data_IF_322738935945
#
_entry.id   IF_322738935945
#
_cell.length_a   1.000
_cell.length_b   1.000
_cell.length_c   1.000
_cell.angle_alpha   90.00
_cell.angle_beta   90.00
_cell.angle_gamma   90.00
#
_symmetry.space_group_name_H-M   'P 1'
#
loop_
_entity.id
_entity.type
_entity.pdbx_description
1 polymer ?
#
# COMPACT_ATOMS: atom_id res chain seq x y z
N UNK A 1 21.74 12.68 -7.62
CA UNK A 1 20.05 12.96 -6.96
C UNK A 1 19.59 11.61 -6.15
N UNK A 2 19.60 12.14 -4.94
CA UNK A 2 19.18 10.95 -3.91
C UNK A 2 17.69 10.01 -4.07
N UNK A 3 17.66 8.62 -3.98
CA UNK A 3 16.67 7.75 -4.94
C UNK A 3 16.36 7.41 -3.28
N UNK A 4 14.78 7.29 -3.49
CA UNK A 4 14.07 6.55 -2.41
C UNK A 4 13.06 5.39 -3.03
N UNK A 5 13.57 3.94 -2.72
CA UNK A 5 13.12 3.03 -3.52
C UNK A 5 12.05 2.20 -2.47
N UNK A 6 11.05 1.89 -3.12
CA UNK A 6 9.52 1.87 -2.10
C UNK A 6 8.81 0.58 -2.79
N UNK A 7 8.02 0.42 -2.27
CA UNK A 7 6.85 -0.66 -2.73
C UNK A 7 5.75 0.46 -3.83
N UNK A 8 5.57 -0.34 -5.10
CA UNK A 8 4.59 -0.04 -6.18
C UNK A 8 3.55 -0.85 -5.51
N UNK A 9 2.34 -0.52 -6.57
CA UNK A 9 2.44 0.34 -8.27
C UNK A 9 2.70 1.94 -7.84
N UNK A 10 1.97 2.65 -8.76
CA UNK A 10 2.17 4.09 -8.43
C UNK A 10 0.91 4.01 -7.72
N UNK A 11 0.62 5.06 -7.21
CA UNK A 11 -1.22 5.36 -6.24
C UNK A 11 -1.14 4.30 -4.88
N UNK A 12 0.59 3.99 -4.42
CA UNK A 12 0.36 3.53 -3.55
C UNK A 12 0.16 4.41 -1.45
N UNK A 13 -0.01 3.86 -0.58
CA UNK A 13 0.80 4.44 0.45
C UNK A 13 2.11 4.52 1.07
N UNK A 14 2.81 3.86 -0.15
CA UNK A 14 4.35 3.49 0.45
C UNK A 14 4.99 4.83 -0.91
N UNK A 15 4.21 4.80 -1.87
CA UNK A 15 5.02 6.33 -2.81
C UNK A 15 4.02 7.53 -2.00
N UNK A 16 3.20 7.74 -1.62
CA UNK A 16 2.77 9.06 -0.67
C UNK A 16 4.05 9.39 0.11
N UNK A 17 4.59 8.26 0.81
CA UNK A 17 5.26 8.21 2.09
C UNK A 17 6.72 9.01 1.50
N UNK A 18 6.76 7.90 0.51
CA UNK A 18 8.20 8.84 0.15
C UNK A 18 8.25 9.96 -0.33
N UNK A 19 7.29 10.34 -1.33
CA UNK A 19 7.19 12.26 -1.26
C UNK A 19 7.03 12.89 0.02
N UNK A 20 6.21 12.56 1.07
CA UNK A 20 6.04 12.93 1.91
C UNK A 20 7.73 13.20 2.83
N UNK A 21 8.88 12.14 2.94
CA UNK A 21 10.14 11.66 3.47
C UNK A 21 10.81 13.15 2.78
N UNK A 22 10.89 12.96 1.69
CA UNK A 22 10.96 14.24 0.56
C UNK A 22 11.03 15.53 1.10
N UNK A 23 9.64 15.63 0.94
CA UNK A 23 9.43 17.30 1.04
C UNK A 23 9.69 17.72 2.72
N UNK A 24 9.90 16.58 3.77
CA UNK A 24 10.09 16.87 5.26
C UNK A 24 11.33 17.56 5.30
N UNK A 25 11.94 16.43 4.59
CA UNK A 25 13.72 16.74 4.54
C UNK A 25 14.12 17.75 3.60
N UNK A 26 13.83 18.39 2.72
CA UNK A 26 13.95 19.55 2.17
C UNK A 26 14.77 19.00 1.21
N UNK A 27 14.65 17.58 0.35
CA UNK A 27 15.69 16.43 -0.17
C UNK A 27 15.17 16.71 -1.50
N UNK A 28 16.10 16.89 -2.57
CA UNK A 28 15.54 16.95 -3.58
C UNK A 28 15.92 15.34 -4.29
N UNK A 29 15.30 14.61 -5.14
CA UNK A 29 15.48 12.96 -4.73
C UNK A 29 14.10 12.91 -5.82
N UNK A 30 14.47 11.49 -6.28
CA UNK A 30 13.39 10.34 -7.26
C UNK A 30 12.97 9.31 -6.16
N UNK A 31 11.58 9.31 -5.99
CA UNK A 31 10.79 7.86 -6.04
C UNK A 31 11.20 6.61 -6.58
N UNK A 32 11.75 5.49 -6.98
CA UNK A 32 11.94 4.24 -7.74
C UNK A 32 10.51 3.40 -6.72
N UNK A 33 9.87 2.69 -8.00
CA UNK A 33 8.74 2.11 -7.44
C UNK A 33 8.87 0.79 -8.02
N UNK A 34 8.76 -0.49 -7.08
CA UNK A 34 9.54 -1.42 -7.13
C UNK A 34 7.73 -2.73 -6.92
N UNK A 35 8.22 -4.00 -7.91
CA UNK A 35 7.37 -4.66 -7.46
C UNK A 35 6.95 -5.75 -6.01
N UNK A 36 8.29 -5.63 -5.31
CA UNK A 36 8.64 -5.72 -3.85
C UNK A 36 9.93 -5.46 -3.37
N UNK A 37 9.85 -5.55 -1.94
CA UNK A 37 11.09 -4.61 -1.06
C UNK A 37 12.31 -5.30 -1.25
N UNK A 38 11.89 -6.90 -1.88
CA UNK A 38 12.82 -7.49 -1.86
C UNK A 38 14.36 -6.81 -3.45
N UNK A 39 13.06 -6.63 -4.78
CA UNK A 39 14.18 -6.15 -5.55
C UNK A 39 14.47 -5.14 -4.73
N UNK A 40 14.15 -4.20 -4.40
CA UNK A 40 14.34 -2.21 -3.89
C UNK A 40 15.45 -2.61 -3.28
N UNK A 41 15.52 -3.68 -2.65
CA UNK A 41 17.16 -4.23 -1.54
C UNK A 41 17.92 -4.07 -2.86
N UNK A 42 18.33 -5.02 -3.35
CA UNK A 42 19.03 -5.22 -4.71
C UNK A 42 19.43 -3.94 -5.52
N UNK A 43 18.79 -2.69 -5.30
CA UNK A 43 19.74 -1.79 -6.21
C UNK A 43 20.33 -0.95 -4.78
N UNK A 44 19.98 -0.78 -3.57
CA UNK A 44 20.55 -0.50 -2.68
C UNK A 44 22.35 -0.98 -2.17
N UNK A 45 21.96 -1.94 -3.36
CA UNK A 45 23.70 -2.73 -3.00
C UNK A 45 24.60 -1.67 -4.02
N UNK A 46 23.51 -1.32 -5.06
CA UNK A 46 24.44 -1.03 -5.88
C UNK A 46 25.02 0.62 -5.96
N UNK A 47 23.92 1.40 -5.31
CA UNK A 47 24.20 2.73 -4.95
C UNK A 47 24.18 3.17 -3.65
N UNK A 48 24.98 4.26 -3.02
CA UNK A 48 25.58 4.67 -1.53
C UNK A 48 24.03 6.06 -1.36
N UNK A 49 23.92 6.83 -2.42
CA UNK A 49 22.63 7.74 -2.37
C UNK A 49 21.67 7.40 -2.49
N UNK A 50 21.38 6.36 -1.77
CA UNK A 50 19.36 6.04 -1.78
C UNK A 50 19.32 5.53 -0.85
N UNK A 51 17.69 5.30 -0.15
CA UNK A 51 17.57 4.64 1.12
C UNK A 51 16.14 3.45 -0.02
N UNK A 52 15.78 2.89 1.03
CA UNK A 52 14.77 2.01 1.42
C UNK A 52 13.76 2.50 1.99
N UNK A 53 12.61 2.65 1.52
CA UNK A 53 11.19 2.61 2.33
C UNK A 53 10.37 1.40 2.38
N UNK A 54 10.21 1.01 3.56
CA UNK A 54 8.95 0.31 3.78
C UNK A 54 7.77 0.49 4.68
N UNK A 55 6.30 0.32 4.41
CA UNK A 55 5.28 0.11 5.10
C UNK A 55 5.64 -0.76 6.49
N UNK A 56 5.36 -0.41 7.76
CA UNK A 56 5.50 -1.14 9.10
C UNK A 56 5.02 -2.46 8.82
N UNK A 57 3.72 -2.59 7.87
CA UNK A 57 2.59 -3.71 7.88
C UNK A 57 2.71 -4.93 6.54
N UNK A 58 4.02 -4.38 5.92
CA UNK A 58 4.44 -4.76 5.10
C UNK A 58 4.21 -6.62 5.66
N UNK A 59 4.36 -7.63 5.12
CA UNK A 59 4.27 -8.89 5.44
C UNK A 59 5.58 -9.77 5.84
N UNK A 60 6.35 -9.14 4.90
CA UNK A 60 8.29 -9.68 4.79
C UNK A 60 8.97 -8.59 5.05
N UNK A 61 8.93 -7.44 6.09
CA UNK A 61 9.46 -6.45 6.14
C UNK A 61 10.63 -7.24 7.68
N UNK A 62 10.38 -8.05 8.15
CA UNK A 62 11.36 -8.88 8.84
C UNK A 62 12.60 -9.74 8.18
N UNK A 63 11.91 -10.17 7.26
CA UNK A 63 13.41 -10.63 5.95
C UNK A 63 14.12 -9.60 5.46
N UNK A 64 13.29 -8.55 4.73
CA UNK A 64 14.14 -7.56 4.47
C UNK A 64 14.98 -7.20 6.08
N UNK A 65 14.92 -6.94 7.42
CA UNK A 65 15.74 -6.51 8.25
C UNK A 65 16.49 -7.78 8.69
N UNK A 66 16.27 -8.86 8.80
CA UNK A 66 16.91 -9.91 8.90
C UNK A 66 18.17 -10.02 8.52
N UNK A 67 17.61 -10.49 7.19
CA UNK A 67 18.48 -11.24 5.94
C UNK A 67 19.64 -10.11 5.29
N UNK A 68 19.42 -8.69 5.91
CA UNK A 68 20.47 -7.45 5.58
C UNK A 68 21.05 -6.86 6.38
N UNK A 69 21.36 -7.08 7.64
CA UNK A 69 22.19 -6.90 8.66
C UNK A 69 23.52 -6.18 8.72
N UNK A 70 23.91 -6.59 7.49
CA UNK A 70 25.37 -6.33 7.11
C UNK A 70 25.43 -5.28 6.21
N UNK A 71 24.26 -4.90 5.22
CA UNK A 71 23.88 -4.18 4.38
C UNK A 71 23.11 -3.05 4.87
N UNK A 72 22.02 -3.05 5.83
CA UNK A 72 20.95 -2.55 5.95
C UNK A 72 20.62 -1.96 7.52
N UNK A 73 20.36 -0.53 7.73
CA UNK A 73 20.25 -0.31 9.10
C UNK A 73 18.93 0.75 9.27
N UNK A 74 18.63 0.55 10.01
CA UNK A 74 17.07 1.37 10.59
C UNK A 74 17.59 2.41 10.59
N UNK A 75 17.16 3.79 9.96
CA UNK A 75 17.61 4.95 10.26
C UNK A 75 16.62 5.75 11.01
N UNK A 76 15.56 5.73 10.52
CA UNK A 76 14.47 6.75 10.63
C UNK A 76 13.05 5.88 10.87
N UNK A 77 11.95 6.45 11.24
CA UNK A 77 10.66 5.67 11.53
C UNK A 77 9.69 6.78 11.66
N UNK A 78 8.62 7.06 11.08
CA UNK A 78 8.00 8.28 10.99
C UNK A 78 6.14 7.52 11.35
N UNK A 79 5.38 8.35 11.45
CA UNK A 79 4.02 7.91 11.54
C UNK A 79 3.10 8.88 10.38
N UNK A 80 2.62 8.36 9.27
CA UNK A 80 1.59 9.36 8.45
C UNK A 80 0.78 8.55 7.85
N UNK A 81 -0.60 9.51 8.03
CA UNK A 81 -2.39 8.96 7.65
C UNK A 81 -1.73 8.59 6.02
N UNK A 82 -2.61 7.34 6.09
CA UNK A 82 -2.95 6.57 4.37
C UNK A 82 -3.45 7.75 3.74
N UNK A 83 -3.87 7.05 2.34
CA UNK A 83 -5.17 7.51 2.21
C UNK A 83 -6.41 7.27 2.70
N UNK A 84 -7.10 7.73 2.27
CA UNK A 84 -8.70 7.55 3.19
C UNK A 84 -9.06 5.59 2.26
N UNK A 85 -9.36 4.43 3.50
CA UNK A 85 -9.60 3.50 3.22
C UNK A 85 -10.99 3.49 2.69
N UNK A 86 -11.57 2.48 1.76
CA UNK A 86 -12.88 2.81 1.35
C UNK A 86 -13.50 1.05 0.90
N UNK A 87 -14.80 1.05 1.20
CA UNK A 87 -15.25 0.23 0.06
C UNK A 87 -15.71 0.62 -1.09
N UNK A 88 -15.16 -0.07 -1.61
CA UNK A 88 -15.46 0.39 -3.22
C UNK A 88 -15.99 -0.62 -4.31
N UNK A 89 -17.29 -0.12 -4.76
CA UNK A 89 -17.97 -0.98 -5.78
C UNK A 89 -18.14 -0.87 -7.05
N UNK A 90 -18.22 -1.42 -8.23
CA UNK A 90 -19.12 -1.31 -9.48
C UNK A 90 -20.59 -1.08 -9.67
N UNK A 91 -20.82 -1.32 -8.40
CA UNK A 91 -22.45 -1.15 -8.24
C UNK A 91 -22.65 -0.25 -6.87
N UNK A 92 -23.66 0.53 -7.13
CA UNK A 92 -23.97 1.32 -5.78
C UNK A 92 -25.30 0.69 -4.58
N UNK A 93 -26.17 -0.67 -5.67
CA UNK A 93 -26.50 -1.56 -5.08
C UNK A 93 -25.77 -2.38 -4.19
N UNK A 94 -25.80 -2.23 -2.75
CA UNK A 94 -24.90 -3.49 -1.55
C UNK A 94 -25.78 -5.06 -2.31
N UNK A 95 -27.09 -5.11 -2.41
CA UNK A 95 -27.59 -6.21 -2.91
C UNK A 95 -27.09 -7.16 -3.84
N UNK A 96 -26.49 -6.82 -4.75
CA UNK A 96 -26.08 -7.26 -6.20
C UNK A 96 -24.62 -7.51 -5.64
N UNK A 97 -23.89 -7.42 -4.59
CA UNK A 97 -22.45 -7.48 -4.65
C UNK A 97 -22.72 -8.64 -3.83
N UNK A 98 -21.46 -10.28 -4.93
CA UNK A 98 -21.56 -11.68 -4.47
C UNK A 98 -20.41 -12.00 -4.04
N UNK A 99 -19.82 -10.87 -4.80
CA UNK A 99 -17.91 -11.23 -4.75
C UNK A 99 -17.27 -10.11 -4.15
N UNK A 100 -16.32 -10.30 -3.04
CA UNK A 100 -15.78 -9.24 -2.82
C UNK A 100 -14.16 -9.16 -2.50
N UNK A 101 -13.31 -8.11 -2.91
CA UNK A 101 -11.92 -8.40 -2.56
C UNK A 101 -11.09 -7.17 -1.70
N UNK A 102 -9.68 -7.72 -1.23
CA UNK A 102 -8.93 -6.88 -0.46
C UNK A 102 -7.49 -7.47 -0.48
N UNK A 103 -7.15 -6.08 0.05
CA UNK A 103 -5.31 -6.75 0.39
C UNK A 103 -5.58 -7.61 1.87
N UNK A 104 -4.60 -8.40 2.70
CA UNK A 104 -4.99 -9.04 3.64
C UNK A 104 -4.79 -8.02 5.19
N UNK A 105 -4.08 -7.04 4.38
CA UNK A 105 -4.05 -6.14 5.67
C UNK A 105 -5.47 -5.69 6.31
N UNK A 106 -5.83 -4.80 5.42
CA UNK A 106 -7.72 -4.34 5.87
C UNK A 106 -8.89 -4.87 5.68
N UNK A 107 -8.70 -6.38 5.37
CA UNK A 107 -9.49 -7.83 4.81
C UNK A 107 -10.60 -7.42 5.94
N UNK A 108 -10.20 -6.96 7.51
CA UNK A 108 -11.53 -7.14 8.40
C UNK A 108 -12.40 -5.79 8.45
N UNK A 109 -12.07 -4.99 7.58
CA UNK A 109 -12.73 -3.73 7.57
C UNK A 109 -13.79 -4.28 6.58
N UNK A 110 -14.18 -5.48 6.60
CA UNK A 110 -15.44 -5.79 5.72
C UNK A 110 -16.65 -5.99 6.62
N UNK A 111 -16.30 -6.76 8.27
CA UNK A 111 -17.41 -6.29 9.32
C UNK A 111 -17.99 -5.15 9.31
N UNK A 112 -17.39 -4.06 9.18
CA UNK A 112 -17.86 -2.26 9.02
C UNK A 112 -18.91 -1.87 8.66
N UNK A 113 -18.72 -3.14 6.72
CA UNK A 113 -19.86 -3.11 6.08
C UNK A 113 -21.01 -3.64 6.41
N UNK A 114 -22.48 -2.62 6.97
CA UNK A 114 -23.74 -2.71 7.09
C UNK A 114 -24.40 -3.57 5.60
N UNK A 115 -24.96 -4.36 5.73
CA UNK A 115 -26.02 -4.82 4.78
C UNK A 115 -25.75 -5.08 3.19
N UNK A 116 -24.58 -5.89 3.40
CA UNK A 116 -23.96 -6.91 2.94
C UNK A 116 -24.47 -8.40 3.42
N UNK A 117 -25.05 -8.98 1.87
CA UNK A 117 -25.95 -10.56 1.98
C UNK A 117 -24.73 -11.31 2.17
N UNK A 118 -24.63 -12.12 3.77
CA UNK A 118 -23.62 -12.98 4.11
C UNK A 118 -24.71 -14.36 4.00
N UNK A 119 -23.84 -15.67 3.43
CA UNK A 119 -22.38 -15.48 3.37
C UNK A 119 -21.95 -14.76 2.00
N UNK A 120 -20.70 -14.41 1.84
CA UNK A 120 -19.95 -13.34 0.67
C UNK A 120 -18.67 -13.98 0.29
N UNK A 121 -18.10 -14.39 -0.86
CA UNK A 121 -17.19 -14.89 -1.65
C UNK A 121 -16.23 -13.88 -1.51
N UNK A 122 -15.01 -14.15 -0.88
CA UNK A 122 -13.60 -13.26 -0.51
C UNK A 122 -12.66 -13.74 -1.49
N UNK A 123 -11.72 -12.69 -1.75
CA UNK A 123 -10.84 -12.77 -2.42
C UNK A 123 -9.61 -11.96 -2.01
N UNK A 124 -8.36 -12.50 -1.64
CA UNK A 124 -7.39 -11.41 -1.06
C UNK A 124 -6.24 -11.33 -2.63
N UNK A 125 -5.93 -9.86 -2.48
CA UNK A 125 -4.82 -9.42 -3.42
C UNK A 125 -3.04 -8.80 -3.05
N UNK A 126 -2.49 -8.72 -3.89
CA UNK A 126 -1.16 -8.23 -3.20
C UNK A 126 -1.29 -6.76 -2.87
N UNK A 127 -2.08 -5.70 -3.44
CA UNK A 127 -2.31 -4.49 -3.05
C UNK A 127 -3.84 -3.82 -2.90
N UNK A 128 -4.25 -3.07 -1.93
CA UNK A 128 -5.20 -2.09 -2.82
C UNK A 128 -5.62 -1.80 -3.69
N UNK A 129 -4.69 -1.27 -4.69
CA UNK A 129 -4.61 -0.87 -5.85
C UNK A 129 -4.64 -2.44 -6.89
N UNK A 130 -4.06 -3.00 -6.39
CA UNK A 130 -4.67 -4.54 -7.11
C UNK A 130 -6.01 -4.56 -7.15
N UNK A 131 -6.58 -4.71 -5.55
CA UNK A 131 -7.86 -4.63 -5.37
C UNK A 131 -8.84 -4.39 -6.40
N UNK A 132 -8.62 -3.12 -6.48
CA UNK A 132 -9.59 -1.81 -7.34
C UNK A 132 -9.69 -2.00 -8.41
N UNK A 133 -8.33 -2.94 -9.28
CA UNK A 133 -7.70 -3.01 -10.24
C UNK A 133 -9.10 -4.00 -10.87
N UNK A 134 -8.66 -5.19 -10.05
CA UNK A 134 -9.26 -6.49 -10.23
C UNK A 134 -11.15 -6.30 -9.70
N UNK A 135 -11.57 -5.36 -8.73
CA UNK A 135 -12.66 -4.74 -8.75
C UNK A 135 -13.56 -4.19 -10.03
N UNK A 136 -12.31 -3.33 -10.73
CA UNK A 136 -12.99 -3.01 -12.14
C UNK A 136 -13.09 -3.30 -13.18
N UNK A 137 -12.19 -5.10 -13.42
CA UNK A 137 -12.31 -6.15 -14.39
C UNK A 137 -12.91 -6.74 -13.74
N UNK A 138 -14.03 -6.71 -12.83
CA UNK A 138 -15.48 -7.74 -12.88
C UNK A 138 -14.75 -9.30 -12.01
N UNK A 139 -13.64 -9.49 -11.64
CA UNK A 139 -13.33 -10.58 -11.19
C UNK A 139 -13.85 -10.09 -9.39
N UNK A 140 -14.04 -9.31 -8.93
CA UNK A 140 -14.80 -8.99 -8.34
C UNK A 140 -15.56 -7.90 -7.92
N UNK A 141 -17.03 -7.43 -7.42
CA UNK A 141 -17.98 -6.24 -7.57
C UNK A 141 -17.78 -5.27 -6.41
N UNK A 142 -16.83 -6.00 -5.44
CA UNK A 142 -16.51 -4.77 -4.19
C UNK A 142 -15.25 -5.18 -4.08
N UNK A 143 -14.32 -4.20 -2.84
CA UNK A 143 -13.35 -4.62 -2.48
C UNK A 143 -13.38 -3.27 -1.75
N UNK A 144 -12.35 -3.85 -0.33
CA UNK A 144 -11.09 -2.80 0.26
C UNK A 144 -10.49 -2.02 -0.66
N UNK A 145 -10.51 -0.86 -0.74
CA UNK A 145 -9.20 0.43 -1.09
C UNK A 145 -9.21 1.26 -0.80
N UNK A 146 -8.34 2.23 -1.66
CA UNK A 146 -8.04 3.99 -1.74
C UNK A 146 -8.84 4.73 -2.01
N UNK A 147 -8.74 5.66 -1.61
CA UNK A 147 -9.48 6.97 -2.53
C UNK A 147 -8.50 6.94 -4.00
N UNK A 148 -7.90 6.88 -3.61
CA UNK A 148 -6.83 7.51 -5.17
C UNK A 148 -7.26 6.37 -6.18
N UNK A 149 -7.28 4.77 -5.66
CA UNK A 149 -7.09 3.72 -6.27
C UNK A 149 -8.32 3.66 -6.65
N UNK A 150 -9.71 3.65 -6.08
CA UNK A 150 -10.97 3.36 -6.09
C UNK A 150 -11.25 4.61 -7.37
N UNK A 151 -10.72 6.23 -7.27
CA UNK A 151 -11.03 7.00 -8.22
C UNK A 151 -10.27 6.64 -9.03
N UNK A 152 -9.03 6.30 -9.68
CA UNK A 152 -8.68 5.82 -11.08
C UNK A 152 -9.06 4.68 -11.65
N UNK A 153 -9.97 3.56 -10.59
CA UNK A 153 -10.72 3.02 -11.47
C UNK A 153 -12.50 3.12 -11.82
N UNK A 154 -12.71 4.45 -11.92
CA UNK A 154 -14.11 4.94 -11.45
C UNK A 154 -15.12 4.13 -10.84
N UNK A 155 -14.77 3.64 -9.50
CA UNK A 155 -15.26 2.73 -8.80
C UNK A 155 -16.32 3.36 -7.85
N UNK A 156 -17.46 3.12 -8.14
CA UNK A 156 -18.30 3.73 -6.92
C UNK A 156 -18.06 3.75 -5.10
N UNK A 157 -17.82 4.70 -4.55
CA UNK A 157 -17.44 4.77 -3.05
C UNK A 157 -19.00 4.54 -2.09
N UNK A 158 -18.97 3.34 -1.32
CA UNK A 158 -20.27 2.66 -0.83
C UNK A 158 -19.90 3.13 0.86
N UNK A 159 -18.77 3.14 1.18
CA UNK A 159 -18.53 3.45 2.41
C UNK A 159 -16.93 4.26 2.79
N UNK A 160 -16.62 5.17 3.53
CA UNK A 160 -15.42 5.65 4.09
C UNK A 160 -15.15 5.67 5.03
N UNK A 161 -13.70 4.91 5.25
CA UNK A 161 -13.52 4.40 6.79
C UNK A 161 -12.80 5.36 7.30
N UNK A 162 -12.00 6.43 6.18
CA UNK A 162 -10.96 7.40 6.56
C UNK A 162 -9.87 7.04 6.52
N UNK A 163 -8.89 8.36 6.51
CA UNK A 163 -7.39 7.57 6.73
C UNK A 163 -7.02 6.31 7.86
N UNK A 164 -5.83 5.85 7.67
CA UNK A 164 -5.31 5.07 9.28
C UNK A 164 -4.08 5.75 9.07
N UNK A 165 -3.55 6.20 10.40
CA UNK A 165 -2.15 6.19 10.95
C UNK A 165 -1.04 5.14 10.71
N UNK A 166 -0.31 5.01 9.33
CA UNK A 166 0.46 4.28 9.58
C UNK A 166 1.84 4.34 9.56
N UNK A 167 2.44 3.51 9.91
CA UNK A 167 4.03 3.39 10.45
C UNK A 167 4.98 2.97 9.22
N UNK A 168 5.92 3.53 8.60
CA UNK A 168 6.63 4.07 7.87
C UNK A 168 8.78 4.21 8.17
N UNK A 169 8.87 2.57 7.78
CA UNK A 169 10.68 2.76 8.25
C UNK A 169 11.48 3.01 7.11
N UNK A 170 12.59 4.02 7.15
CA UNK A 170 13.61 4.26 6.38
C UNK A 170 14.79 3.54 7.06
N UNK A 171 15.51 2.72 5.94
CA UNK A 171 16.56 1.95 5.86
C UNK A 171 17.78 2.75 4.77
N UNK A 172 19.00 2.59 5.89
CA UNK A 172 19.73 3.42 4.66
C UNK A 172 21.19 2.11 5.14
N UNK A 173 21.40 2.36 3.69
CA UNK A 173 23.50 1.32 3.84
C UNK A 173 23.85 1.67 5.36
N UNK A 174 24.68 0.47 5.29
CA UNK A 174 25.71 0.85 6.09
C UNK A 174 26.98 0.66 5.18
N UNK A 175 28.02 2.00 6.04
CA UNK A 175 28.93 2.46 5.39
C UNK A 175 29.96 1.26 6.44
#
# INVERSE_FOLDING_TARGET
MFTIHTLGPKGTNCEKAAHYYLEKNDLDGNVILHETLEVAVEEIKKDNNCILLGCIVYPYLHNIVFQNLTLLKLTDCFVLDTHNMLFASRYTDLSKIKKIGSHPAPKDLFSEVNGLNKPIESLLFNSNSEAALQCANGTVDACITTLKAAKSHNLNILHDFGPVPMGFSIHSKIN
#
